data_IF_515897777509
#
_entry.id   IF_515897777509
#
_cell.length_a   1.000
_cell.length_b   1.000
_cell.length_c   1.000
_cell.angle_alpha   90.00
_cell.angle_beta   90.00
_cell.angle_gamma   90.00
#
_symmetry.space_group_name_H-M   'P 1'
#
loop_
_entity.id
_entity.type
_entity.pdbx_description
1 polymer ?
#
# COMPACT_ATOMS: atom_id res chain seq x y z
N UNK A 1 45.89 -0.51 -8.43
CA UNK A 1 44.72 -1.49 -8.06
C UNK A 1 43.33 -0.88 -7.79
N UNK A 2 42.80 -0.35 -9.11
CA UNK A 2 41.87 0.61 -8.63
C UNK A 2 40.69 0.15 -8.76
N UNK A 3 39.95 0.23 -7.77
CA UNK A 3 38.23 -0.16 -7.56
C UNK A 3 37.37 1.00 -8.31
N UNK A 4 36.92 0.05 -9.74
CA UNK A 4 36.34 1.47 -10.84
C UNK A 4 34.92 0.69 -9.61
N UNK A 5 34.42 1.68 -9.02
CA UNK A 5 32.43 1.05 -8.96
C UNK A 5 31.89 2.02 -9.81
N UNK A 6 31.15 0.90 -10.62
CA UNK A 6 29.78 1.51 -11.39
C UNK A 6 28.54 1.17 -10.38
N UNK A 7 28.06 2.82 -10.60
CA UNK A 7 26.90 3.06 -10.26
C UNK A 7 26.06 2.62 -11.22
N UNK A 8 25.13 1.56 -11.03
CA UNK A 8 23.87 1.31 -12.29
C UNK A 8 22.86 1.63 -11.16
N UNK A 9 21.75 2.81 -11.33
CA UNK A 9 20.91 3.03 -10.63
C UNK A 9 19.61 2.23 -11.54
N UNK A 10 19.06 1.20 -10.32
CA UNK A 10 18.32 0.66 -10.63
C UNK A 10 16.94 1.31 -10.84
N UNK A 11 16.07 1.57 -11.63
CA UNK A 11 15.19 2.26 -12.20
C UNK A 11 14.17 1.72 -10.63
N UNK A 12 13.01 2.05 -10.28
CA UNK A 12 12.47 2.29 -9.32
C UNK A 12 11.23 1.48 -10.41
N UNK A 13 10.44 0.49 -9.49
CA UNK A 13 9.18 -0.11 -10.26
C UNK A 13 7.84 0.58 -10.66
N UNK A 14 7.65 0.36 -11.42
CA UNK A 14 5.63 1.09 -11.65
C UNK A 14 4.55 0.28 -10.59
N UNK A 15 3.76 0.44 -10.65
CA UNK A 15 3.21 -0.54 -9.79
C UNK A 15 3.11 -1.49 -10.23
N UNK A 16 2.67 -1.49 -11.40
CA UNK A 16 2.80 -2.97 -12.28
C UNK A 16 3.95 -3.76 -12.16
N UNK A 17 4.66 -3.45 -12.04
CA UNK A 17 6.01 -3.53 -11.98
C UNK A 17 6.35 -4.47 -10.25
N UNK A 18 5.67 -3.63 -9.54
CA UNK A 18 5.69 -4.38 -8.31
C UNK A 18 5.19 -5.56 -8.38
N UNK A 19 4.11 -5.37 -8.75
CA UNK A 19 3.14 -7.06 -8.97
C UNK A 19 4.30 -7.94 -9.62
N UNK A 20 4.35 -7.65 -10.66
CA UNK A 20 5.20 -8.84 -11.76
C UNK A 20 6.56 -9.06 -10.85
N UNK A 21 7.44 -8.27 -10.13
CA UNK A 21 8.46 -8.39 -9.56
C UNK A 21 8.35 -9.35 -7.92
N UNK A 22 6.98 -9.15 -7.24
CA UNK A 22 6.70 -10.13 -6.15
C UNK A 22 5.97 -11.60 -6.64
N UNK A 23 5.48 -11.79 -8.16
CA UNK A 23 5.08 -12.84 -8.41
C UNK A 23 6.27 -13.45 -8.61
N UNK A 24 7.43 -12.64 -9.60
CA UNK A 24 8.55 -13.45 -10.31
C UNK A 24 9.54 -13.98 -8.54
N UNK A 25 9.40 -13.62 -7.86
CA UNK A 25 10.03 -13.51 -6.49
C UNK A 25 9.74 -14.67 -5.65
N UNK A 26 8.52 -14.28 -5.78
CA UNK A 26 7.64 -16.06 -4.75
C UNK A 26 8.22 -17.10 -6.00
N UNK A 27 8.32 -17.11 -7.36
CA UNK A 27 8.33 -18.46 -8.12
C UNK A 27 9.50 -18.47 -8.13
N UNK A 28 10.69 -17.49 -7.55
CA UNK A 28 12.20 -17.58 -7.66
C UNK A 28 12.73 -18.21 -6.43
N UNK A 29 11.81 -18.06 -5.31
CA UNK A 29 11.80 -18.87 -4.14
C UNK A 29 10.99 -20.23 -3.87
N UNK A 30 10.47 -20.99 -5.04
CA UNK A 30 9.88 -22.10 -5.44
C UNK A 30 8.39 -22.23 -4.93
N UNK A 31 7.61 -21.07 -4.82
CA UNK A 31 5.96 -20.73 -4.93
C UNK A 31 5.09 -20.82 -6.10
N UNK A 32 4.31 -21.83 -6.27
CA UNK A 32 3.60 -21.92 -7.52
C UNK A 32 2.20 -21.66 -7.23
N UNK A 33 1.91 -21.02 -5.98
CA UNK A 33 0.30 -21.57 -5.44
C UNK A 33 0.04 -20.17 -5.89
N UNK A 34 -1.42 -20.09 -5.39
CA UNK A 34 -2.50 -19.03 -5.50
C UNK A 34 -1.75 -17.55 -5.41
N UNK A 35 -2.28 -16.72 -5.90
CA UNK A 35 -1.39 -15.21 -5.70
C UNK A 35 -1.36 -15.09 -3.99
N UNK A 36 -0.14 -14.93 -3.36
CA UNK A 36 -0.24 -14.33 -2.06
C UNK A 36 -1.03 -13.12 -1.72
N UNK A 37 -0.75 -12.44 -2.47
CA UNK A 37 -0.92 -11.08 -1.95
C UNK A 37 -2.52 -10.20 -2.36
N UNK A 38 -3.53 -9.69 -1.64
CA UNK A 38 -4.76 -8.98 -2.20
C UNK A 38 -3.64 -7.68 -3.12
N UNK A 39 -4.86 -6.93 -3.90
CA UNK A 39 -4.24 -6.01 -4.66
C UNK A 39 -4.51 -4.86 -4.14
N UNK A 40 -4.97 -4.55 -2.99
CA UNK A 40 -4.88 -3.71 -2.06
C UNK A 40 -3.84 -3.59 -1.49
N UNK A 41 -2.86 -4.71 -1.25
CA UNK A 41 -1.53 -4.93 0.02
C UNK A 41 -0.43 -4.77 -1.14
N UNK A 42 -0.65 -5.11 -2.17
CA UNK A 42 0.35 -4.33 -3.68
C UNK A 42 0.34 -3.28 -3.42
N UNK A 43 -1.06 -2.37 -3.66
CA UNK A 43 -1.19 -1.08 -4.06
C UNK A 43 -0.42 -0.26 -2.77
N UNK A 44 -0.50 -1.15 -1.43
CA UNK A 44 -0.14 -0.05 -0.24
C UNK A 44 1.51 -0.07 -0.51
N UNK A 45 2.15 -1.79 -0.86
CA UNK A 45 3.10 -1.88 -0.67
C UNK A 45 4.52 -1.06 -1.90
N UNK A 46 3.45 -0.97 -2.95
CA UNK A 46 4.47 0.19 -4.13
C UNK A 46 4.06 1.47 -3.42
N UNK A 47 3.24 2.24 -2.92
CA UNK A 47 3.21 3.49 -2.29
C UNK A 47 4.40 3.57 -1.01
N UNK A 48 4.28 2.40 -0.09
CA UNK A 48 4.97 2.33 0.70
C UNK A 48 6.85 2.11 0.67
N UNK A 49 6.65 1.92 -0.76
CA UNK A 49 8.54 0.93 -0.79
C UNK A 49 9.18 2.20 -2.31
N UNK A 50 8.23 3.35 -2.90
CA UNK A 50 8.42 4.07 -3.94
C UNK A 50 8.51 2.88 -4.98
N UNK A 51 8.29 1.55 -5.03
CA UNK A 51 9.07 0.90 -6.01
C UNK A 51 10.25 0.46 -6.00
N UNK A 52 11.02 0.72 -4.81
CA UNK A 52 12.33 0.51 -4.58
C UNK A 52 12.46 -1.12 -4.54
N UNK A 53 13.25 -1.66 -5.26
CA UNK A 53 13.23 -3.43 -5.09
C UNK A 53 13.54 -4.03 -3.90
N UNK A 54 14.66 -3.13 -2.99
CA UNK A 54 15.38 -3.54 -1.95
C UNK A 54 14.45 -2.98 -0.46
N UNK A 55 13.48 -2.45 -0.81
CA UNK A 55 12.19 -1.80 -0.20
C UNK A 55 10.78 -3.15 -0.08
N UNK A 56 10.52 -3.04 -1.17
CA UNK A 56 9.53 -4.11 -1.27
C UNK A 56 10.07 -5.60 -0.69
N UNK A 57 11.24 -5.80 -0.81
CA UNK A 57 11.91 -7.35 -0.39
C UNK A 57 11.41 -7.24 1.09
N UNK A 58 12.05 -6.63 1.46
CA UNK A 58 11.83 -6.62 3.15
C UNK A 58 10.49 -6.16 3.69
N UNK A 59 9.42 -5.50 2.95
CA UNK A 59 8.49 -5.61 3.32
C UNK A 59 7.69 -6.73 3.40
N UNK A 60 7.48 -7.49 2.24
CA UNK A 60 6.95 -8.27 1.68
C UNK A 60 7.34 -9.75 2.78
N UNK A 61 8.91 -9.61 3.01
CA UNK A 61 9.23 -10.63 4.03
C UNK A 61 8.81 -10.78 5.50
N UNK A 62 8.67 -9.24 5.78
CA UNK A 62 7.97 -9.20 6.89
C UNK A 62 6.52 -8.86 6.93
N UNK A 63 5.51 -8.97 5.70
CA UNK A 63 4.26 -8.97 6.00
C UNK A 63 3.80 -10.68 5.87
N UNK A 64 4.75 -11.04 5.14
CA UNK A 64 4.34 -12.92 5.08
C UNK A 64 4.66 -13.44 6.50
N UNK A 65 5.81 -12.86 7.40
CA UNK A 65 5.47 -13.05 8.75
C UNK A 65 4.66 -12.81 9.66
N UNK A 66 4.23 -11.52 9.31
CA UNK A 66 3.16 -11.56 9.92
C UNK A 66 1.55 -12.33 9.66
N UNK A 67 1.35 -12.65 8.61
CA UNK A 67 0.55 -13.04 7.74
C UNK A 67 0.52 -14.98 8.34
N UNK A 68 1.50 -15.49 8.69
CA UNK A 68 2.36 -16.65 8.77
C UNK A 68 1.40 -16.75 10.59
N UNK A 69 2.01 -15.49 11.31
CA UNK A 69 2.11 -15.47 12.69
C UNK A 69 0.26 -15.60 13.40
N UNK A 70 -0.27 -14.74 12.34
CA UNK A 70 -1.86 -14.86 12.01
C UNK A 70 -2.58 -16.25 11.40
N UNK A 71 -1.72 -16.96 10.70
CA UNK A 71 -2.75 -18.10 10.15
C UNK A 71 -3.27 -18.15 8.77
N UNK A 72 -2.90 -17.01 8.25
CA UNK A 72 -3.42 -16.25 7.43
C UNK A 72 -3.05 -16.45 5.92
N UNK A 73 -3.74 -17.35 5.15
CA UNK A 73 -2.89 -17.84 3.85
C UNK A 73 -2.48 -16.87 2.60
N UNK A 74 -2.61 -15.86 2.85
CA UNK A 74 -3.14 -14.62 1.91
C UNK A 74 -2.57 -13.39 2.94
N UNK A 75 -1.72 -12.41 2.27
CA UNK A 75 -0.84 -10.98 2.87
C UNK A 75 -1.91 -9.88 2.35
N UNK A 76 -2.54 -9.51 3.27
CA UNK A 76 -3.78 -8.18 3.38
C UNK A 76 -2.99 -6.79 3.68
N UNK A 77 -3.22 -6.19 3.38
CA UNK A 77 -3.16 -4.95 3.42
C UNK A 77 -2.62 -4.37 4.84
N UNK A 78 -3.07 -4.81 5.80
CA UNK A 78 -3.09 -4.86 7.23
C UNK A 78 -1.86 -5.67 7.76
N UNK A 79 -1.45 -6.40 6.86
CA UNK A 79 0.23 -6.96 7.18
C UNK A 79 0.83 -6.35 6.78
N UNK A 80 1.01 -5.68 5.36
CA UNK A 80 1.62 -4.90 4.88
C UNK A 80 2.41 -3.67 5.80
N UNK A 81 1.53 -2.66 6.22
CA UNK A 81 1.05 -1.85 7.40
C UNK A 81 2.29 -2.27 8.34
N UNK A 82 1.50 -3.56 9.31
CA UNK A 82 2.27 -3.47 10.14
C UNK A 82 3.73 -4.03 10.03
N UNK A 83 4.18 -4.73 8.84
CA UNK A 83 5.66 -4.23 8.30
C UNK A 83 5.96 -3.62 7.82
N UNK A 84 5.73 -2.32 7.60
CA UNK A 84 6.20 -0.97 7.27
C UNK A 84 5.81 0.09 8.76
N UNK A 85 5.05 -0.12 9.45
CA UNK A 85 5.67 0.42 11.04
C UNK A 85 6.87 -0.29 11.43
N UNK A 86 6.90 -1.63 11.28
CA UNK A 86 8.13 -2.14 12.16
C UNK A 86 9.65 -1.82 11.49
N UNK A 87 9.61 -1.00 10.48
CA UNK A 87 10.83 -0.73 9.56
C UNK A 87 10.81 1.01 9.59
N UNK A 88 12.33 0.92 10.32
CA UNK A 88 12.92 2.37 10.35
C UNK A 88 12.96 3.15 8.86
N UNK A 89 12.83 4.48 8.45
CA UNK A 89 13.07 4.75 7.17
C UNK A 89 12.36 4.70 6.09
N UNK A 90 10.96 4.17 5.99
CA UNK A 90 9.58 3.63 5.32
C UNK A 90 8.60 4.59 5.39
N UNK A 91 8.35 5.41 4.31
CA UNK A 91 7.50 6.20 4.58
C UNK A 91 5.64 5.34 4.46
N UNK A 92 5.10 5.79 5.43
CA UNK A 92 3.81 5.44 6.06
C UNK A 92 3.00 6.28 4.21
N UNK A 93 1.95 5.74 3.50
CA UNK A 93 1.10 6.94 3.18
C UNK A 93 0.11 7.06 3.76
N UNK A 94 -0.33 8.39 4.12
CA UNK A 94 -1.08 8.98 4.62
C UNK A 94 -2.46 9.09 4.63
N UNK A 95 -3.68 8.55 4.82
CA UNK A 95 -5.11 8.87 4.92
C UNK A 95 -5.71 9.74 4.52
N UNK A 96 -5.62 10.26 3.13
CA UNK A 96 -6.01 11.66 2.70
C UNK A 96 -8.04 11.55 3.43
N UNK A 97 -8.07 12.31 4.42
CA UNK A 97 -9.70 11.91 4.94
C UNK A 97 -10.22 13.43 4.21
N UNK A 98 -9.24 14.18 3.97
CA UNK A 98 -10.09 15.78 2.85
C UNK A 98 -10.69 15.82 2.68
N UNK A 99 -10.97 14.75 1.20
CA UNK A 99 -12.30 14.90 0.48
C UNK A 99 -13.80 14.17 0.95
N UNK A 100 -13.29 13.28 1.85
CA UNK A 100 -14.94 12.99 2.38
C UNK A 100 -14.99 13.52 3.38
N UNK A 101 -14.25 14.49 4.39
CA UNK A 101 -14.86 15.28 5.35
C UNK A 101 -15.77 16.57 4.19
N UNK A 102 -15.31 17.23 3.13
CA UNK A 102 -15.90 18.29 2.39
C UNK A 102 -17.23 17.51 1.41
N UNK A 103 -17.23 16.22 1.18
CA UNK A 103 -18.54 15.66 0.89
C UNK A 103 -19.61 15.39 1.77
N UNK A 104 -18.86 14.88 2.75
CA UNK A 104 -19.98 15.37 4.25
C UNK A 104 -20.67 16.27 4.81
N UNK A 105 -19.76 17.34 5.18
CA UNK A 105 -19.92 18.57 4.95
C UNK A 105 -20.78 19.13 4.19
N UNK A 106 -20.07 19.30 3.08
CA UNK A 106 -21.60 19.80 1.52
C UNK A 106 -23.02 19.22 1.50
N UNK A 107 -23.08 17.98 1.86
CA UNK A 107 -24.23 17.19 2.02
C UNK A 107 -24.73 17.86 3.41
N UNK A 108 -24.64 17.69 4.45
CA UNK A 108 -24.96 18.35 5.80
C UNK A 108 -25.54 19.85 5.85
N UNK A 109 -24.61 20.52 4.89
CA UNK A 109 -25.03 22.30 5.00
C UNK A 109 -26.12 22.26 4.00
N UNK A 110 -26.20 20.93 2.38
CA UNK A 110 -27.37 21.06 1.63
C UNK A 110 -28.82 20.65 2.25
N UNK A 111 -28.67 19.45 3.76
CA UNK A 111 -30.11 19.04 4.11
C UNK A 111 -30.57 20.25 4.94
N UNK A 112 -29.11 21.11 5.82
CA UNK A 112 -29.81 22.45 6.66
C UNK A 112 -30.22 23.34 5.95
N UNK A 113 -29.68 23.65 4.62
CA UNK A 113 -30.49 24.69 3.72
C UNK A 113 -32.18 24.17 3.24
N UNK A 114 -32.03 22.87 2.83
CA UNK A 114 -33.59 22.82 2.04
C UNK A 114 -34.63 22.27 3.29
N UNK A 115 -33.77 22.12 4.49
CA UNK A 115 -34.71 21.85 6.03
C UNK A 115 -35.18 23.65 6.64
N UNK A 116 -34.27 24.49 5.94
CA UNK A 116 -34.79 26.07 6.62
C UNK A 116 -35.85 26.35 5.31
N UNK A 117 -35.47 26.41 4.34
CA UNK A 117 -36.35 26.51 3.11
C UNK A 117 -37.87 26.15 2.92
N UNK A 118 -37.90 24.67 3.18
CA UNK A 118 -39.14 23.82 3.48
C UNK A 118 -39.70 24.76 4.75
N UNK A 119 -39.00 25.48 6.17
CA UNK A 119 -39.77 25.97 7.07
C UNK A 119 -40.49 27.31 7.01
N UNK A 120 -39.73 28.12 5.54
CA UNK A 120 -39.69 29.29 5.69
C UNK A 120 -41.01 29.63 4.37
N UNK A 121 -41.04 28.72 3.53
CA UNK A 121 -42.09 28.58 2.58
C UNK A 121 -43.79 27.74 2.53
N UNK A 122 -43.65 27.25 4.13
CA UNK A 122 -44.85 26.27 4.55
C UNK A 122 -45.27 27.28 6.09
#
# INVERSE_FOLDING_TARGET
>A
RQRITFSFEIEALDRDGVERYVVHRLATAGYNGPFLFSKRALDFLYRTSDGIPRVINILCHKALMVAFGKGERSVQIDHVKSAADDTEGVNIPGFNYMPAMITLGGLAMGAVLVFYLGRLYL
#
